data_IF_074824314633
#
_entry.id   IF_074824314633
#
_cell.length_a   1.000
_cell.length_b   1.000
_cell.length_c   1.000
_cell.angle_alpha   90.00
_cell.angle_beta   90.00
_cell.angle_gamma   90.00
#
_symmetry.space_group_name_H-M   'P 1'
#
loop_
_entity.id
_entity.type
_entity.pdbx_description
1 polymer ?
#
# COMPACT_ATOMS: atom_id res chain seq x y z
N UNK A 1 16.16 2.63 23.78
CA UNK A 1 15.28 1.98 23.25
C UNK A 1 15.24 1.73 21.13
N UNK A 2 15.02 0.50 21.03
CA UNK A 2 15.62 0.40 19.70
C UNK A 2 14.25 1.13 18.59
N UNK A 3 14.99 1.77 18.02
CA UNK A 3 13.70 2.51 16.82
C UNK A 3 13.02 1.12 15.79
N UNK A 4 13.76 0.53 15.73
CA UNK A 4 12.83 -0.70 15.21
C UNK A 4 12.74 -1.86 15.67
N UNK A 5 11.11 -2.27 15.91
CA UNK A 5 11.21 -4.16 16.69
C UNK A 5 11.69 -4.77 16.03
N UNK A 6 12.85 -4.80 16.52
CA UNK A 6 14.12 -6.46 16.16
C UNK A 6 13.68 -7.93 16.48
N UNK A 7 12.44 -7.65 17.84
CA UNK A 7 12.10 -9.00 18.00
C UNK A 7 11.14 -9.75 17.32
N UNK A 8 10.41 -8.52 16.81
CA UNK A 8 9.34 -9.18 15.85
C UNK A 8 9.26 -9.78 14.44
N UNK A 9 8.85 -10.76 14.19
CA UNK A 9 9.19 -10.88 12.18
C UNK A 9 8.56 -9.77 11.61
N UNK A 10 9.41 -9.62 10.63
CA UNK A 10 8.48 -8.75 9.38
C UNK A 10 7.41 -9.11 8.53
N UNK A 11 6.78 -10.48 8.66
CA UNK A 11 5.57 -10.70 8.35
C UNK A 11 5.36 -11.46 9.20
N UNK A 12 4.00 -11.60 9.06
CA UNK A 12 3.50 -12.73 10.02
C UNK A 12 1.96 -13.22 9.61
N UNK A 13 1.17 -14.28 10.08
CA UNK A 13 0.03 -14.37 10.01
C UNK A 13 -0.83 -13.05 10.15
N UNK A 14 -1.87 -12.92 9.26
CA UNK A 14 -3.07 -11.94 10.32
C UNK A 14 -3.55 -12.35 11.95
N UNK A 15 -3.78 -11.28 12.89
CA UNK A 15 -4.20 -11.44 13.78
C UNK A 15 -5.63 -11.55 14.05
N UNK A 16 -6.50 -12.54 14.86
CA UNK A 16 -7.96 -12.02 14.85
C UNK A 16 -8.00 -11.43 15.69
N UNK A 17 -7.28 -10.60 17.26
CA UNK A 17 -7.47 -10.02 18.17
C UNK A 17 -7.18 -8.52 17.71
N UNK A 18 -8.13 -8.23 16.72
CA UNK A 18 -7.94 -6.88 16.06
C UNK A 18 -8.16 -5.88 16.90
N UNK A 19 -7.31 -4.34 16.78
CA UNK A 19 -7.90 -3.48 17.26
C UNK A 19 -8.80 -2.70 16.97
N UNK A 20 -10.10 -1.70 17.39
CA UNK A 20 -11.28 -0.95 17.14
C UNK A 20 -11.45 -0.54 15.63
N UNK A 21 -9.90 0.19 15.58
CA UNK A 21 -9.78 1.02 13.98
C UNK A 21 -9.81 -0.23 13.24
N UNK A 22 -9.13 -1.24 13.32
CA UNK A 22 -8.83 -2.34 11.91
C UNK A 22 -10.46 -3.11 11.97
N UNK A 23 -11.22 -3.10 13.03
CA UNK A 23 -12.51 -3.48 13.36
C UNK A 23 -13.71 -2.96 12.13
N UNK A 24 -13.09 -1.76 11.87
CA UNK A 24 -13.86 -0.82 12.00
C UNK A 24 -13.94 -0.90 9.97
N UNK A 25 -15.35 -1.34 9.26
CA UNK A 25 -15.20 -1.58 7.96
C UNK A 25 -14.39 -3.00 7.46
N UNK A 26 -14.03 -3.82 8.12
CA UNK A 26 -13.70 -5.16 8.04
C UNK A 26 -14.49 -5.62 7.06
N UNK A 27 -13.99 -6.19 6.18
CA UNK A 27 -14.72 -7.14 4.79
C UNK A 27 -13.98 -8.80 5.45
N UNK A 28 -14.83 -9.19 5.71
CA UNK A 28 -15.02 -10.86 5.61
C UNK A 28 -15.24 -11.54 4.81
N UNK A 29 -14.24 -12.27 3.76
CA UNK A 29 -14.38 -12.90 2.56
C UNK A 29 -14.78 -14.43 2.72
N UNK A 30 -15.95 -15.28 2.55
CA UNK A 30 -15.87 -17.01 2.91
C UNK A 30 -16.37 -17.69 1.60
N UNK A 31 -15.76 -17.61 0.78
CA UNK A 31 -15.67 -18.60 -0.54
C UNK A 31 -15.76 -20.16 -0.15
N UNK A 32 -17.14 -20.66 -0.18
CA UNK A 32 -17.26 -21.70 -0.32
C UNK A 32 -17.82 -22.46 -1.57
N UNK A 33 -17.58 -23.83 -2.13
CA UNK A 33 -17.71 -23.91 -3.35
C UNK A 33 -18.74 -25.65 -2.48
N UNK A 34 -20.18 -25.45 -2.38
CA UNK A 34 -20.60 -26.60 -1.97
C UNK A 34 -20.59 -26.81 0.16
N UNK A 35 -19.41 -28.19 -0.33
CA UNK A 35 -19.16 -28.35 1.23
C UNK A 35 -17.89 -28.13 1.62
N UNK A 36 -16.79 -27.59 0.77
CA UNK A 36 -15.85 -26.94 0.71
C UNK A 36 -15.35 -25.56 0.78
N UNK A 37 -14.52 -25.24 1.79
CA UNK A 37 -14.09 -23.88 2.02
C UNK A 37 -12.97 -23.69 1.34
N UNK A 38 -13.08 -22.89 0.05
CA UNK A 38 -12.06 -22.65 -1.15
C UNK A 38 -11.26 -21.72 -0.36
N UNK A 39 -11.89 -20.34 0.69
CA UNK A 39 -11.13 -19.46 1.43
C UNK A 39 -11.51 -18.73 2.15
N UNK A 40 -11.51 -18.31 3.18
CA UNK A 40 -12.14 -17.97 4.11
C UNK A 40 -11.04 -17.04 5.04
N UNK A 41 -10.85 -15.47 4.79
CA UNK A 41 -10.19 -14.17 4.91
C UNK A 41 -10.56 -13.07 5.88
N UNK A 42 -10.01 -12.58 6.16
CA UNK A 42 -10.62 -10.82 6.80
C UNK A 42 -9.50 -9.56 5.91
N UNK A 43 -10.44 -8.20 5.51
CA UNK A 43 -9.27 -7.43 5.11
C UNK A 43 -9.47 -6.00 5.81
N UNK A 44 -8.59 -5.56 6.55
CA UNK A 44 -8.93 -4.35 7.23
C UNK A 44 -8.87 -3.11 6.07
N UNK A 45 -9.40 -2.18 6.86
CA UNK A 45 -9.45 -0.90 5.35
C UNK A 45 -7.89 -0.61 4.86
N UNK A 46 -6.67 -0.70 5.71
CA UNK A 46 -5.83 -0.62 4.90
C UNK A 46 -5.45 -1.74 3.71
N UNK A 47 -5.66 -2.86 4.08
CA UNK A 47 -5.57 -4.08 2.91
C UNK A 47 -6.39 -3.89 1.86
N UNK A 48 -7.44 -3.39 1.85
CA UNK A 48 -8.53 -2.79 1.40
C UNK A 48 -7.46 -2.15 -0.10
N UNK A 49 -7.27 -0.96 0.80
CA UNK A 49 -6.27 0.07 -0.02
C UNK A 49 -4.77 -0.48 -1.04
N UNK A 50 -4.27 -1.77 -0.07
CA UNK A 50 -3.25 -1.95 -0.80
C UNK A 50 -3.69 -2.76 -2.25
N UNK A 51 -4.66 -3.50 -1.66
CA UNK A 51 -5.77 -4.23 -2.84
C UNK A 51 -6.06 -3.75 -4.27
N UNK A 52 -6.77 -2.44 -3.90
CA UNK A 52 -7.23 -1.29 -4.61
C UNK A 52 -5.90 -0.70 -5.73
N UNK A 53 -4.72 -0.83 -4.93
CA UNK A 53 -3.88 -0.27 -5.39
C UNK A 53 -2.87 -1.23 -6.53
N UNK A 54 -2.84 -2.47 -5.88
CA UNK A 54 -2.38 -3.54 -6.50
C UNK A 54 -3.06 -3.72 -7.98
N UNK A 55 -4.72 -3.98 -8.02
CA UNK A 55 -5.38 -3.32 -9.27
C UNK A 55 -5.02 -2.80 -10.22
N UNK A 56 -4.73 -1.83 -9.47
CA UNK A 56 -4.49 0.16 -10.48
C UNK A 56 -3.70 -0.63 -11.00
N UNK A 57 -2.48 -0.26 -10.08
CA UNK A 57 -0.75 -0.64 -10.24
C UNK A 57 -0.74 -1.92 -11.70
N UNK A 58 -1.98 -3.08 -11.58
CA UNK A 58 -1.17 -3.80 -12.18
C UNK A 58 -1.97 -3.26 -13.81
N UNK A 59 -3.57 -2.89 -13.39
CA UNK A 59 -4.17 -2.42 -14.62
C UNK A 59 -3.15 -1.36 -15.68
N UNK A 60 -2.55 -0.20 -14.88
CA UNK A 60 -1.89 1.14 -15.46
C UNK A 60 -0.84 0.76 -16.23
N UNK A 61 -0.10 -0.53 -15.61
CA UNK A 61 1.30 -1.33 -16.19
C UNK A 61 1.27 -2.75 -17.02
N UNK A 62 -0.33 -3.06 -17.22
CA UNK A 62 -0.22 -3.86 -18.14
C UNK A 62 -0.69 -3.30 -19.55
N UNK A 63 -1.75 -2.31 -19.39
CA UNK A 63 -2.25 -1.53 -20.60
C UNK A 63 -1.04 -0.68 -21.15
N UNK A 64 0.05 -0.34 -20.24
CA UNK A 64 1.12 0.41 -21.04
C UNK A 64 2.06 -0.62 -21.79
N UNK A 65 1.93 -1.76 -21.52
CA UNK A 65 2.83 -2.98 -22.06
C UNK A 65 2.45 -3.24 -23.30
N UNK A 66 0.75 -3.69 -23.07
CA UNK A 66 0.38 -4.83 -23.88
C UNK A 66 -0.40 -4.29 -24.84
N UNK A 67 -1.42 -3.15 -24.71
CA UNK A 67 -2.40 -2.00 -25.43
C UNK A 67 -1.99 -1.43 -26.07
N UNK A 68 -2.19 -2.19 -27.66
CA UNK A 68 -2.00 -0.48 -28.75
C UNK A 68 -2.91 0.58 -28.88
N UNK A 69 -3.38 1.02 -27.17
CA UNK A 69 -3.84 2.49 -27.25
C UNK A 69 -2.93 3.28 -27.88
N UNK A 70 -3.44 4.29 -27.70
CA UNK A 70 -2.70 6.02 -27.60
C UNK A 70 -2.15 6.34 -26.46
N UNK A 71 -0.77 6.66 -26.17
CA UNK A 71 -0.35 7.39 -24.90
C UNK A 71 -1.15 8.49 -24.34
N UNK A 72 -2.25 8.81 -24.95
CA UNK A 72 -2.59 10.37 -24.54
C UNK A 72 -4.41 9.55 -24.07
N UNK A 73 -4.88 8.39 -24.66
CA UNK A 73 -6.10 7.83 -23.86
C UNK A 73 -5.58 7.40 -22.82
N UNK A 74 -4.55 6.39 -22.84
CA UNK A 74 -4.21 5.75 -21.31
C UNK A 74 -3.66 6.73 -20.69
N UNK A 75 -2.83 8.07 -20.51
CA UNK A 75 -2.83 9.31 -19.93
C UNK A 75 -4.02 9.54 -18.80
N UNK A 76 -4.99 9.43 -19.88
CA UNK A 76 -6.32 10.14 -19.38
C UNK A 76 -7.35 9.23 -18.01
N UNK A 77 -6.91 7.70 -18.94
CA UNK A 77 -7.47 6.80 -17.95
C UNK A 77 -6.64 6.64 -16.60
N UNK A 78 -5.55 6.51 -16.62
CA UNK A 78 -4.47 6.69 -15.59
C UNK A 78 -4.64 7.44 -14.30
N UNK A 79 -4.89 8.70 -15.39
CA UNK A 79 -5.06 9.92 -13.98
C UNK A 79 -6.53 9.57 -13.31
N UNK A 80 -7.50 9.01 -14.22
CA UNK A 80 -8.87 9.17 -13.38
C UNK A 80 -8.90 7.74 -12.70
N UNK A 81 -8.09 6.69 -13.01
CA UNK A 81 -7.74 5.80 -12.24
C UNK A 81 -6.98 5.90 -10.46
N UNK A 82 -6.03 6.41 -10.52
CA UNK A 82 -5.28 7.33 -9.70
C UNK A 82 -6.12 8.08 -8.83
N UNK A 83 -6.87 8.98 -9.51
CA UNK A 83 -7.97 10.14 -8.66
C UNK A 83 -8.64 9.21 -7.74
N UNK A 84 -9.65 8.07 -8.53
CA UNK A 84 -10.63 6.91 -7.95
C UNK A 84 -9.66 6.25 -6.86
N UNK A 85 -8.63 5.90 -6.91
CA UNK A 85 -7.53 5.32 -6.06
C UNK A 85 -7.35 6.48 -4.46
N UNK A 86 -6.51 7.55 -5.04
CA UNK A 86 -6.62 8.13 -4.06
C UNK A 86 -7.63 8.50 -3.18
N UNK A 87 -8.86 8.91 -3.65
CA UNK A 87 -10.11 9.53 -2.75
C UNK A 87 -10.34 8.13 -2.29
N UNK A 88 -10.52 6.93 -3.13
CA UNK A 88 -10.99 5.76 -1.90
C UNK A 88 -9.85 5.60 -0.99
N UNK A 89 -8.57 5.45 -1.09
CA UNK A 89 -7.19 5.78 -0.08
C UNK A 89 -8.19 7.01 1.09
N UNK A 90 -8.30 7.78 0.58
CA UNK A 90 -8.58 8.64 1.77
C UNK A 90 -9.75 7.92 2.77
N UNK A 91 -11.03 8.03 2.16
CA UNK A 91 -12.17 7.34 2.71
C UNK A 91 -12.01 6.29 3.41
N UNK A 92 -11.40 5.16 3.35
CA UNK A 92 -10.46 4.17 3.73
C UNK A 92 -9.33 4.20 4.85
N UNK A 93 -8.86 5.32 4.87
CA UNK A 93 -7.40 5.51 6.04
C UNK A 93 -8.00 6.38 7.03
N UNK A 94 -9.07 6.82 6.25
CA UNK A 94 -8.96 8.44 7.38
C UNK A 94 -9.03 8.07 9.17
N UNK A 95 -10.38 7.22 9.27
CA UNK A 95 -10.73 6.74 10.69
C UNK A 95 -8.85 6.39 11.23
N UNK A 96 -8.38 5.51 10.62
CA UNK A 96 -7.16 4.40 10.70
C UNK A 96 -6.10 5.61 11.29
N UNK A 97 -5.64 6.98 10.33
CA UNK A 97 -4.80 7.79 10.36
C UNK A 97 -5.00 8.93 11.54
N UNK A 98 -6.44 9.07 11.77
CA UNK A 98 -6.70 10.02 13.16
C UNK A 98 -6.66 9.41 13.72
N UNK A 99 -7.01 8.14 14.23
CA UNK A 99 -6.42 7.44 15.67
C UNK A 99 -5.18 6.94 16.04
N UNK A 100 -4.25 7.07 14.82
CA UNK A 100 -2.90 6.70 14.59
C UNK A 100 -2.32 7.89 14.75
N UNK A 101 -2.70 9.29 14.95
CA UNK A 101 -1.99 10.81 14.28
C UNK A 101 -1.00 10.60 13.68
N UNK A 102 -1.52 10.13 11.95
CA UNK A 102 -1.10 9.68 11.17
C UNK A 102 -1.19 10.43 9.52
N UNK A 103 -2.07 11.40 10.07
CA UNK A 103 -2.67 12.02 8.80
C UNK A 103 -1.32 12.99 7.71
N UNK A 104 -0.19 12.95 8.17
CA UNK A 104 0.69 13.23 7.28
C UNK A 104 1.04 12.82 6.56
N UNK A 105 0.98 11.21 7.07
CA UNK A 105 1.51 10.08 6.21
C UNK A 105 0.64 10.31 5.25
N UNK A 106 -0.85 10.33 5.00
CA UNK A 106 -1.73 10.22 3.80
C UNK A 106 -1.47 11.19 3.09
N UNK A 107 -1.05 12.38 3.78
CA UNK A 107 -0.80 13.71 3.17
C UNK A 107 0.30 13.66 2.01
N UNK A 108 0.78 13.10 2.27
CA UNK A 108 2.71 12.77 1.61
C UNK A 108 2.48 11.42 0.50
N UNK A 109 1.32 10.23 1.26
CA UNK A 109 1.22 9.61 -0.38
C UNK A 109 0.17 10.71 -1.33
N UNK A 110 -0.51 11.05 -0.65
CA UNK A 110 -1.35 11.74 -2.11
C UNK A 110 -0.82 12.71 -2.62
N UNK A 111 0.40 13.69 -2.09
CA UNK A 111 1.17 14.45 -2.88
C UNK A 111 1.99 13.54 -3.61
N UNK A 112 2.85 12.39 -3.42
CA UNK A 112 3.55 11.90 -4.10
C UNK A 112 2.44 11.09 -5.60
N UNK A 113 1.51 10.81 -5.52
CA UNK A 113 0.70 10.49 -6.25
C UNK A 113 0.29 11.42 -7.33
N UNK A 114 -0.33 12.55 -7.00
CA UNK A 114 -0.20 13.70 -8.14
C UNK A 114 0.64 13.93 -8.44
N UNK A 115 1.96 14.12 -7.70
CA UNK A 115 3.58 14.40 -8.49
C UNK A 115 3.94 13.41 -9.61
N UNK A 116 3.75 11.95 -9.54
CA UNK A 116 3.70 11.05 -10.24
C UNK A 116 2.96 11.10 -11.08
N UNK A 117 1.51 11.20 -10.96
CA UNK A 117 0.60 12.06 -12.37
C UNK A 117 0.77 12.64 -13.02
N UNK A 118 0.97 13.85 -12.50
CA UNK A 118 1.08 15.01 -13.22
C UNK A 118 2.19 14.87 -13.93
N UNK A 119 4.05 14.51 -13.63
CA UNK A 119 5.05 14.73 -14.12
C UNK A 119 4.88 13.78 -15.08
N UNK A 120 4.04 12.67 -15.18
CA UNK A 120 3.88 11.24 -16.20
C UNK A 120 2.83 12.38 -17.41
N UNK A 121 1.59 12.78 -17.24
CA UNK A 121 0.78 12.98 -17.81
C UNK A 121 1.76 14.43 -19.32
N UNK A 122 2.57 15.35 -18.08
CA UNK A 122 3.22 16.30 -18.60
C UNK A 122 4.40 16.02 -20.07
N UNK A 123 4.81 14.24 -19.28
CA UNK A 123 5.64 13.87 -20.39
C UNK A 123 4.88 13.32 -21.44
N UNK A 124 3.84 13.24 -21.17
CA UNK A 124 2.76 12.48 -22.66
C UNK A 124 2.20 13.48 -23.11
N UNK A 125 1.93 14.49 -22.81
CA UNK A 125 1.34 15.32 -23.39
C UNK A 125 2.35 16.58 -24.69
N UNK A 126 3.56 16.92 -23.49
CA UNK A 126 4.50 17.69 -24.05
C UNK A 126 5.82 16.62 -24.68
N UNK A 127 5.76 15.66 -24.71
CA UNK A 127 6.88 14.49 -25.11
C UNK A 127 7.81 14.79 -24.72
N UNK A 128 8.18 15.02 -23.44
CA UNK A 128 9.38 15.44 -22.50
C UNK A 128 9.77 13.64 -22.55
N UNK A 129 10.73 13.42 -23.33
CA UNK A 129 11.60 12.33 -23.93
C UNK A 129 12.38 11.37 -22.15
N UNK A 130 12.88 12.26 -21.36
CA UNK A 130 13.64 12.41 -20.57
C UNK A 130 12.67 11.55 -19.46
N UNK A 131 11.29 11.90 -19.45
CA UNK A 131 10.29 11.32 -18.56
C UNK A 131 9.80 10.10 -19.35
N UNK A 132 9.51 9.70 -20.56
CA UNK A 132 8.40 9.31 -21.03
C UNK A 132 9.97 7.99 -21.12
N UNK A 133 11.19 7.79 -21.19
CA UNK A 133 12.24 7.20 -21.04
C UNK A 133 12.27 6.66 -19.43
N UNK A 134 12.22 7.22 -18.64
CA UNK A 134 12.52 7.13 -17.16
C UNK A 134 10.84 6.73 -16.37
N UNK A 135 9.49 6.36 -17.25
CA UNK A 135 8.36 6.22 -16.89
C UNK A 135 7.96 5.11 -15.19
N UNK A 136 8.93 4.12 -15.96
CA UNK A 136 8.69 2.60 -15.40
C UNK A 136 10.22 3.31 -13.70
N UNK A 137 11.52 3.77 -13.74
CA UNK A 137 12.05 3.88 -12.50
C UNK A 137 11.32 5.24 -12.25
N UNK A 138 10.58 5.89 -12.42
CA UNK A 138 10.10 7.16 -11.95
C UNK A 138 8.66 6.39 -10.87
N UNK A 139 7.86 5.85 -11.33
CA UNK A 139 7.26 5.46 -10.20
C UNK A 139 7.87 4.29 -9.78
N UNK A 140 8.42 3.63 -9.66
CA UNK A 140 9.31 2.78 -8.56
C UNK A 140 10.07 3.70 -7.65
N UNK A 141 10.68 4.61 -8.10
CA UNK A 141 10.98 5.86 -7.08
C UNK A 141 9.78 6.37 -6.09
N UNK A 142 8.54 7.10 -6.84
CA UNK A 142 7.88 7.52 -5.89
C UNK A 142 7.08 6.40 -5.20
N UNK A 143 6.86 5.36 -5.79
CA UNK A 143 6.22 3.99 -4.80
C UNK A 143 7.29 3.60 -3.44
N UNK A 144 9.10 3.86 -3.86
CA UNK A 144 9.97 3.27 -2.99
C UNK A 144 9.72 4.53 -1.33
N UNK A 145 9.89 6.02 -2.17
CA UNK A 145 9.61 7.22 -1.55
C UNK A 145 8.62 6.87 -0.19
N UNK A 146 7.06 6.74 -1.01
CA UNK A 146 6.05 6.04 -0.30
C UNK A 146 6.40 5.71 1.20
N UNK A 147 7.24 4.09 0.52
CA UNK A 147 7.07 2.83 1.51
C UNK A 147 8.27 3.57 2.74
N UNK A 148 9.26 4.72 2.08
CA UNK A 148 10.46 5.19 3.33
C UNK A 148 9.45 5.82 4.47
N UNK A 149 8.33 6.66 3.89
CA UNK A 149 7.22 7.67 4.61
C UNK A 149 6.71 6.73 5.74
N UNK A 150 5.88 5.65 4.93
CA UNK A 150 5.65 4.61 5.71
C UNK A 150 6.21 4.23 7.11
N UNK A 151 7.57 3.50 6.46
CA UNK A 151 8.52 3.18 7.08
C UNK A 151 8.57 3.54 8.81
N UNK A 152 9.10 4.85 8.06
CA UNK A 152 8.96 5.89 9.09
C UNK A 152 8.30 6.42 10.04
N UNK A 153 7.04 6.45 9.75
CA UNK A 153 5.60 6.70 10.05
C UNK A 153 5.34 5.80 10.85
N UNK A 154 5.43 3.96 10.44
CA UNK A 154 4.98 3.18 11.87
C UNK A 154 5.93 2.10 12.00
N UNK A 155 7.46 2.77 12.07
CA UNK A 155 8.57 2.43 12.61
C UNK A 155 8.25 0.92 12.08
N UNK A 156 7.96 0.50 11.09
CA UNK A 156 8.07 -0.88 10.28
C UNK A 156 9.25 -1.22 9.19
N UNK A 157 9.71 -2.18 9.61
CA UNK A 157 11.21 -2.89 9.16
C UNK A 157 10.37 -3.79 7.42
N UNK A 158 9.25 -3.46 7.64
CA UNK A 158 8.57 -4.40 6.03
C UNK A 158 8.23 -3.51 5.15
N UNK A 159 7.93 -2.28 5.25
CA UNK A 159 8.38 -1.20 4.70
C UNK A 159 9.05 -0.79 3.85
N UNK A 160 10.35 -1.16 5.41
CA UNK A 160 11.65 -0.19 5.06
C UNK A 160 12.65 -1.48 3.95
N UNK A 161 12.11 -3.03 3.71
CA UNK A 161 12.06 -4.06 2.73
C UNK A 161 11.99 -3.64 1.22
N UNK A 162 10.54 -3.17 1.62
CA UNK A 162 9.72 -2.64 0.05
C UNK A 162 9.78 -2.03 -0.53
N UNK A 163 10.73 -0.39 0.49
CA UNK A 163 11.45 0.46 -0.51
C UNK A 163 12.66 -0.12 -1.17
N UNK A 164 13.53 -0.78 -0.37
CA UNK A 164 15.06 -1.45 -0.82
C UNK A 164 13.85 -2.51 -2.07
N UNK A 165 13.22 -3.22 -2.21
CA UNK A 165 12.84 -4.13 -3.40
C UNK A 165 12.47 -3.06 -4.56
N UNK A 166 12.12 -1.93 -3.92
CA UNK A 166 11.28 -1.03 -5.70
C UNK A 166 13.06 -0.43 -5.87
N UNK A 167 13.77 0.25 -4.99
CA UNK A 167 15.51 0.74 -5.09
C UNK A 167 15.75 -0.32 -6.09
N UNK A 168 15.93 -1.45 -5.69
CA UNK A 168 16.98 -2.61 -6.38
C UNK A 168 16.44 -2.93 -7.70
N UNK A 169 15.04 -2.87 -7.60
CA UNK A 169 13.84 -3.32 -9.16
C UNK A 169 14.22 -2.13 -9.93
N UNK A 170 14.68 -1.04 -9.71
CA UNK A 170 15.44 0.16 -10.76
C UNK A 170 16.49 0.23 -11.55
N UNK A 171 17.83 -0.91 -10.41
CA UNK A 171 19.21 -1.08 -10.81
C UNK A 171 18.69 -2.43 -11.70
N UNK A 172 17.77 -3.01 -11.45
CA UNK A 172 17.57 -4.10 -12.50
C UNK A 172 16.95 -4.13 -13.82
N UNK A 173 15.97 -2.72 -13.76
CA UNK A 173 15.04 -2.43 -14.73
C UNK A 173 15.56 -2.56 -16.47
N UNK A 174 16.81 -1.82 -16.02
CA UNK A 174 17.26 -1.97 -17.86
C UNK A 174 17.55 -3.55 -18.16
N UNK A 175 17.71 -4.85 -17.66
CA UNK A 175 17.81 -5.72 -17.99
C UNK A 175 16.56 -6.70 -17.93
N UNK A 176 15.51 -6.27 -17.99
CA UNK A 176 14.03 -6.30 -18.74
C UNK A 176 14.15 -6.18 -19.99
N UNK A 177 14.60 -5.27 -20.82
CA UNK A 177 14.43 -4.67 -22.41
C UNK A 177 13.25 -4.19 -22.30
N UNK A 178 12.30 -4.50 -23.44
CA UNK A 178 10.97 -4.03 -23.72
C UNK A 178 9.91 -4.26 -22.82
N UNK A 179 10.00 -5.12 -21.82
CA UNK A 179 9.81 -5.62 -20.73
C UNK A 179 9.45 -4.77 -19.80
N UNK A 180 10.13 -3.98 -19.69
CA UNK A 180 9.99 -2.71 -18.31
C UNK A 180 8.80 -2.14 -17.66
N UNK A 181 7.81 -1.62 -18.27
CA UNK A 181 6.58 -2.31 -17.91
C UNK A 181 5.76 -2.87 -17.07
N UNK A 182 5.72 -3.94 -17.72
CA UNK A 182 5.46 -5.44 -17.38
C UNK A 182 6.22 -5.52 -15.97
N UNK A 183 7.42 -5.68 -15.94
CA UNK A 183 8.62 -5.99 -14.73
C UNK A 183 7.37 -5.05 -13.18
N UNK A 184 7.51 -3.98 -13.93
CA UNK A 184 7.28 -2.57 -12.65
C UNK A 184 6.06 -2.77 -12.00
N UNK A 185 4.80 -3.31 -13.15
CA UNK A 185 3.68 -4.22 -12.49
C UNK A 185 4.05 -4.71 -11.55
N UNK A 186 4.81 -5.75 -12.12
CA UNK A 186 4.65 -7.19 -11.45
C UNK A 186 5.13 -6.51 -10.06
N UNK A 187 6.64 -6.13 -9.86
CA UNK A 187 6.87 -5.83 -8.59
C UNK A 187 6.13 -4.79 -7.55
N UNK A 188 5.53 -3.31 -8.13
CA UNK A 188 4.40 -3.00 -7.54
C UNK A 188 3.34 -3.67 -7.20
N UNK A 189 2.33 -4.62 -7.77
CA UNK A 189 1.41 -5.08 -7.73
C UNK A 189 1.44 -5.95 -6.51
N UNK A 190 2.62 -7.12 -6.67
CA UNK A 190 2.82 -8.36 -5.59
C UNK A 190 3.06 -7.66 -4.78
N UNK A 191 3.82 -6.63 -4.52
CA UNK A 191 4.39 -5.73 -2.81
C UNK A 191 3.29 -5.45 -2.63
N UNK A 192 2.29 -4.82 -3.10
CA UNK A 192 0.84 -4.72 -2.42
C UNK A 192 -0.02 -5.67 -2.13
N UNK A 193 -0.02 -6.68 -2.66
CA UNK A 193 -0.73 -7.70 -2.53
C UNK A 193 0.08 -8.44 -1.16
N UNK A 194 0.89 -8.82 -1.01
CA UNK A 194 2.24 -9.58 0.10
C UNK A 194 1.03 -7.98 1.39
N UNK A 195 1.84 -6.98 1.38
CA UNK A 195 0.87 -6.04 2.53
C UNK A 195 -0.29 -6.40 2.69
N UNK A 196 -1.34 -6.53 1.73
CA UNK A 196 -2.51 -6.87 2.18
C UNK A 196 -2.64 -8.30 2.46
N UNK A 197 -2.09 -8.78 2.15
CA UNK A 197 -2.45 -10.86 2.96
C UNK A 197 -1.56 -11.25 4.06
N UNK A 198 -0.50 -10.38 4.65
CA UNK A 198 0.28 -10.67 5.48
C UNK A 198 0.52 -9.51 6.41
N UNK A 199 0.13 -9.62 7.47
CA UNK A 199 0.27 -8.78 8.88
C UNK A 199 1.47 -8.65 8.90
N UNK A 200 2.40 -7.09 9.10
CA UNK A 200 3.63 -6.36 8.64
C UNK A 200 3.82 -5.62 10.09
N UNK A 201 5.07 -5.78 10.61
CA UNK A 201 5.44 -5.14 11.84
C UNK A 201 5.19 -3.85 12.04
N UNK A 202 4.51 -3.43 12.78
CA UNK A 202 4.31 -1.77 13.32
C UNK A 202 5.05 -1.39 14.22
N UNK A 203 5.01 -0.56 15.08
CA UNK A 203 5.18 0.11 16.26
C UNK A 203 3.76 -0.40 17.07
N UNK A 204 4.05 -0.22 18.38
CA UNK A 204 3.20 -0.29 19.40
C UNK A 204 2.29 0.33 19.13
N UNK A 205 1.32 0.13 19.70
CA UNK A 205 -0.36 1.32 19.45
C UNK A 205 0.02 2.32 20.32
N UNK A 206 -0.65 3.43 20.11
CA UNK A 206 -0.15 5.31 20.75
C UNK A 206 -1.26 5.16 22.12
N UNK A 207 -0.44 5.42 23.06
CA UNK A 207 -1.10 5.38 24.56
C UNK A 207 -2.54 6.32 24.44
N UNK A 208 -2.37 7.11 23.83
CA UNK A 208 -2.95 8.79 23.99
C UNK A 208 -4.03 8.50 22.74
N UNK A 209 -4.97 8.13 22.68
CA UNK A 209 -5.99 7.91 21.84
C UNK A 209 -6.97 8.99 21.85
N UNK A 210 -6.83 10.42 21.71
CA UNK A 210 -8.06 11.49 21.36
C UNK A 210 -9.08 11.20 21.19
N UNK A 211 -9.50 10.37 20.14
CA UNK A 211 -10.63 10.11 19.34
C UNK A 211 -11.33 9.02 19.83
N UNK A 212 -10.47 7.74 20.67
CA UNK A 212 -11.25 6.87 21.09
C UNK A 212 -12.19 7.12 22.86
N UNK A 213 -12.91 6.30 22.71
CA UNK A 213 -13.67 6.66 24.11
C UNK A 213 -12.69 5.78 25.36
N UNK A 214 -13.11 5.57 26.61
CA UNK A 214 -12.48 4.98 27.86
C UNK A 214 -12.96 3.72 26.91
N UNK A 215 -14.02 3.02 27.34
CA UNK A 215 -14.69 1.56 26.30
C UNK A 215 -13.77 1.08 25.45
N UNK A 216 -13.67 1.63 24.72
CA UNK A 216 -12.69 1.48 22.93
C UNK A 216 -10.88 1.61 23.14
N UNK A 217 -10.75 2.34 24.06
CA UNK A 217 -9.59 2.31 24.77
C UNK A 217 -8.76 0.86 25.80
N UNK A 218 -9.89 0.48 26.70
CA UNK A 218 -9.78 -0.66 27.35
C UNK A 218 -9.94 -1.53 26.58
N UNK A 219 -10.83 -1.86 25.03
CA UNK A 219 -10.75 -2.74 24.82
C UNK A 219 -9.60 -2.96 23.82
N UNK A 220 -8.90 -2.10 22.98
CA UNK A 220 -7.83 -2.39 22.23
C UNK A 220 -6.46 -2.76 23.38
N UNK A 221 -6.59 -1.92 24.62
CA UNK A 221 -5.68 -3.00 25.39
C UNK A 221 -5.61 -4.76 25.87
N UNK A 222 -7.04 -4.49 25.81
CA UNK A 222 -7.39 -6.21 25.95
C UNK A 222 -6.75 -7.29 24.97
N UNK A 223 -6.88 -6.65 24.13
CA UNK A 223 -6.53 -7.01 22.72
C UNK A 223 -5.07 -7.09 22.74
N UNK A 224 -4.15 -5.87 23.19
CA UNK A 224 -2.88 -6.23 23.41
C UNK A 224 -2.26 -7.44 24.00
N UNK A 225 -3.25 -6.99 24.93
CA UNK A 225 -3.04 -8.77 26.21
C UNK A 225 -2.89 -9.90 25.93
N UNK A 226 -4.05 -10.12 24.75
CA UNK A 226 -4.24 -11.62 24.46
C UNK A 226 -3.02 -11.90 23.38
N UNK A 227 -3.10 -10.86 22.90
CA UNK A 227 -1.97 -11.17 21.36
C UNK A 227 -0.05 -11.13 22.29
N UNK A 228 -0.12 -10.60 23.53
CA UNK A 228 1.03 -11.45 24.51
C UNK A 228 1.44 -12.96 24.93
N UNK A 229 -0.28 -13.18 25.43
CA UNK A 229 -0.15 -14.59 25.88
C UNK A 229 -0.50 -15.37 24.97
N UNK A 230 -0.99 -15.04 23.51
CA UNK A 230 -1.04 -16.06 22.33
C UNK A 230 0.83 -16.36 21.88
N UNK A 231 1.82 -15.65 22.62
CA UNK A 231 2.76 -16.01 21.77
C UNK A 231 3.53 -17.29 22.04
#
# INVERSE_FOLDING_TARGET
MTFLPLSQPLLRDKQEDLDIQDLQGLLRLNWKLGKFNLWSGFYTRIDQVFILWSLICAGIFVTAQFLPVSWYIQAIWWSVLTLIGSVSMIILTWFWVSVEKLHWLLYGWIILMIAGVTLTDLGIFYGWSTVLTNLCPLWLTISALGYLLTAWSVRSRTFLLMAIIHFTSIVILPFCGGWQFCATGIVMAISLLVLAEWQWDMRQPIEDYDLLTPEQKLFNQQQYERRLVAK
#
